data_IF_383897853910
#
_entry.id   IF_383897853910
#
_cell.length_a   1.000
_cell.length_b   1.000
_cell.length_c   1.000
_cell.angle_alpha   90.00
_cell.angle_beta   90.00
_cell.angle_gamma   90.00
#
_symmetry.space_group_name_H-M   'P 1'
#
loop_
_entity.id
_entity.type
_entity.pdbx_description
1 polymer ?
#
# COMPACT_ATOMS: atom_id res chain seq x y z
N UNK A 1 24.68 -16.27 -25.14
CA UNK A 1 23.34 -15.67 -25.63
C UNK A 1 22.59 -14.89 -24.65
N UNK A 2 22.85 -13.96 -23.56
CA UNK A 2 22.11 -13.54 -23.07
C UNK A 2 21.32 -12.62 -23.65
N UNK A 3 19.27 -12.71 -23.19
CA UNK A 3 18.48 -12.58 -23.70
C UNK A 3 18.66 -11.07 -23.41
N UNK A 4 18.42 -9.96 -24.46
CA UNK A 4 18.58 -8.32 -23.94
C UNK A 4 17.01 -8.67 -22.56
N UNK A 5 17.42 -8.03 -21.78
CA UNK A 5 16.12 -8.22 -20.65
C UNK A 5 15.52 -6.58 -21.15
N UNK A 6 14.11 -7.17 -21.44
CA UNK A 6 13.38 -6.48 -21.91
C UNK A 6 13.01 -4.99 -20.78
N UNK A 7 13.26 -3.77 -21.28
CA UNK A 7 12.71 -2.94 -20.10
C UNK A 7 11.44 -3.13 -19.26
N UNK A 8 11.83 -3.46 -18.19
CA UNK A 8 10.72 -3.58 -17.01
C UNK A 8 10.23 -2.80 -16.82
N UNK A 9 10.47 -1.85 -16.30
CA UNK A 9 10.23 -0.30 -15.97
C UNK A 9 8.64 0.07 -16.31
N UNK A 10 8.07 -0.23 -17.27
CA UNK A 10 6.48 -0.42 -17.84
C UNK A 10 5.81 -1.23 -16.32
N UNK A 11 6.45 -2.03 -16.80
CA UNK A 11 5.64 -3.38 -15.58
C UNK A 11 5.89 -3.00 -14.05
N UNK A 12 7.39 -2.44 -13.53
CA UNK A 12 7.07 -1.93 -12.50
C UNK A 12 6.28 -0.88 -12.13
N UNK A 13 6.52 0.39 -13.07
CA UNK A 13 5.28 1.21 -12.78
C UNK A 13 3.89 1.30 -12.71
N UNK A 14 3.14 -0.05 -13.64
CA UNK A 14 1.70 -0.23 -13.45
C UNK A 14 1.82 -1.05 -11.92
N UNK A 15 2.75 -2.15 -11.60
CA UNK A 15 2.91 -2.77 -10.04
C UNK A 15 2.77 -2.30 -8.92
N UNK A 16 3.55 -0.91 -8.77
CA UNK A 16 3.77 0.34 -7.92
C UNK A 16 2.62 0.88 -7.98
N UNK A 17 2.17 1.56 -9.06
CA UNK A 17 1.12 2.26 -9.02
C UNK A 17 -0.50 1.70 -8.46
N UNK A 18 -0.68 0.30 -8.84
CA UNK A 18 -2.00 -0.69 -8.51
C UNK A 18 -1.66 -0.93 -7.08
N UNK A 19 -0.71 -1.44 -6.58
CA UNK A 19 -0.41 -1.67 -5.18
C UNK A 19 -0.35 -0.55 -4.62
N UNK A 20 -0.03 0.93 -4.80
CA UNK A 20 -0.33 1.89 -3.96
C UNK A 20 -1.86 2.46 -3.92
N UNK A 21 -2.55 2.31 -4.74
CA UNK A 21 -4.00 2.73 -4.98
C UNK A 21 -4.72 1.71 -4.26
N UNK A 22 -4.37 0.19 -4.30
CA UNK A 22 -5.03 -0.85 -3.44
C UNK A 22 -4.97 -0.54 -1.99
N UNK A 23 -3.87 -0.11 -1.47
CA UNK A 23 -3.59 0.05 -0.08
C UNK A 23 -3.74 1.40 0.48
N UNK A 24 -4.17 2.48 -0.39
CA UNK A 24 -5.14 3.56 -0.18
C UNK A 24 -6.53 2.98 0.23
N UNK A 25 -6.91 2.48 -1.03
CA UNK A 25 -8.47 2.10 -0.90
C UNK A 25 -8.86 1.21 0.37
N UNK A 26 -7.92 0.31 0.69
CA UNK A 26 -8.08 -0.84 1.77
C UNK A 26 -7.96 0.25 2.91
N UNK A 27 -6.87 1.32 3.33
CA UNK A 27 -7.08 2.34 3.91
C UNK A 27 -8.17 3.10 4.57
N UNK A 28 -8.70 3.51 3.17
CA UNK A 28 -9.70 4.45 3.08
C UNK A 28 -11.11 3.53 3.78
N UNK A 29 -11.49 2.47 3.54
CA UNK A 29 -12.56 1.59 3.54
C UNK A 29 -12.64 1.21 5.54
N UNK A 30 -10.85 1.46 5.91
CA UNK A 30 -11.02 0.89 7.36
C UNK A 30 -11.03 1.92 8.02
N UNK A 31 -10.95 3.13 7.66
CA UNK A 31 -11.00 4.77 8.50
C UNK A 31 -12.90 4.45 8.51
N UNK A 32 -13.33 4.37 6.92
CA UNK A 32 -14.51 4.43 7.61
C UNK A 32 -15.44 3.15 8.21
N UNK A 33 -14.55 2.08 8.40
CA UNK A 33 -15.43 1.20 9.10
C UNK A 33 -14.95 1.66 10.79
N UNK A 34 -14.05 2.43 11.03
CA UNK A 34 -13.49 2.87 12.48
C UNK A 34 -14.18 4.19 13.14
N UNK A 35 -14.10 4.86 12.17
CA UNK A 35 -14.40 6.66 12.27
C UNK A 35 -15.24 7.00 10.95
N UNK A 36 -16.06 6.44 11.41
CA UNK A 36 -17.02 6.61 10.23
C UNK A 36 -17.44 8.08 10.58
N UNK A 37 -18.19 9.03 9.67
CA UNK A 37 -18.46 10.43 9.52
C UNK A 37 -19.86 10.18 10.43
N UNK A 38 -20.95 9.95 9.75
CA UNK A 38 -22.36 9.45 10.58
C UNK A 38 -22.45 7.90 11.13
N UNK A 39 -23.34 7.71 12.18
CA UNK A 39 -23.51 6.45 12.61
C UNK A 39 -23.82 5.12 11.75
N UNK A 40 -23.08 4.28 11.92
CA UNK A 40 -23.06 2.93 10.92
C UNK A 40 -23.49 1.73 11.27
N UNK A 41 -24.06 0.78 10.93
CA UNK A 41 -24.92 -0.42 11.73
C UNK A 41 -23.49 -1.19 11.36
N UNK A 42 -23.70 -2.20 12.29
CA UNK A 42 -22.58 -2.96 12.63
C UNK A 42 -22.66 -4.43 11.64
N UNK A 43 -23.43 -4.01 10.50
CA UNK A 43 -23.31 -4.94 9.29
C UNK A 43 -22.81 -4.15 8.30
N UNK A 44 -22.81 -2.95 8.37
CA UNK A 44 -22.22 -1.98 6.98
C UNK A 44 -20.57 -1.99 7.92
N UNK A 45 -20.37 -1.83 8.87
CA UNK A 45 -18.73 -1.97 9.74
C UNK A 45 -18.08 -3.13 8.78
N UNK A 46 -18.84 -4.42 9.23
CA UNK A 46 -18.54 -5.34 8.62
C UNK A 46 -18.36 -5.46 7.69
N UNK A 47 -19.05 -4.70 6.19
CA UNK A 47 -18.86 -4.94 5.15
C UNK A 47 -17.41 -4.04 4.24
N UNK A 48 -17.64 -2.86 5.07
CA UNK A 48 -16.34 -2.19 5.08
C UNK A 48 -15.01 -2.65 5.41
N UNK A 49 -14.85 -3.27 6.62
CA UNK A 49 -13.87 -4.29 6.76
C UNK A 49 -13.47 -5.23 5.97
N UNK A 50 -14.06 -5.70 5.56
CA UNK A 50 -14.48 -6.98 4.52
C UNK A 50 -13.50 -6.69 3.25
N UNK A 51 -14.54 -4.85 2.98
CA UNK A 51 -14.08 -4.49 1.24
C UNK A 51 -12.16 -4.29 2.01
N UNK A 52 -11.89 -3.50 3.10
CA UNK A 52 -10.65 -3.35 3.02
C UNK A 52 -9.69 -4.42 2.95
N UNK A 53 -9.93 -5.21 3.62
CA UNK A 53 -8.93 -6.51 3.83
C UNK A 53 -9.07 -7.12 2.31
N UNK A 54 -10.03 -7.42 1.15
CA UNK A 54 -9.87 -7.32 -0.01
C UNK A 54 -8.74 -6.71 -0.61
N UNK A 55 -8.77 -5.33 -0.66
CA UNK A 55 -8.29 -4.47 -1.07
C UNK A 55 -6.42 -4.59 -0.70
N UNK A 56 -6.40 -5.06 0.94
CA UNK A 56 -5.20 -5.21 1.36
C UNK A 56 -4.21 -6.47 0.51
N UNK A 57 -5.29 -7.49 0.50
CA UNK A 57 -5.06 -8.58 -0.36
C UNK A 57 -4.27 -8.27 -1.66
N UNK A 58 -5.01 -7.31 -2.63
CA UNK A 58 -4.57 -6.73 -3.90
C UNK A 58 -3.26 -6.45 -3.50
N UNK A 59 -3.23 -5.46 -2.84
CA UNK A 59 -1.93 -4.76 -2.82
C UNK A 59 -1.03 -5.64 -2.52
N UNK A 60 -1.08 -6.57 -1.63
CA UNK A 60 0.23 -7.81 -1.02
C UNK A 60 0.28 -8.33 -2.26
N UNK A 61 -0.51 -8.78 -2.86
CA UNK A 61 -0.21 -9.83 -4.71
C UNK A 61 0.84 -9.01 -5.44
N UNK A 62 0.29 -7.39 -5.60
CA UNK A 62 1.02 -6.94 -6.57
C UNK A 62 2.13 -6.25 -5.96
N UNK A 63 2.79 -6.67 -4.59
CA UNK A 63 3.96 -6.01 -4.18
C UNK A 63 4.86 -7.25 -4.04
N UNK A 64 4.23 -8.19 -3.58
CA UNK A 64 4.95 -9.81 -4.05
C UNK A 64 5.70 -10.19 -5.47
N UNK A 65 4.54 -9.78 -6.32
CA UNK A 65 4.90 -9.46 -7.51
C UNK A 65 5.95 -8.27 -8.25
N UNK A 66 5.89 -7.41 -7.65
CA UNK A 66 6.73 -6.04 -8.20
C UNK A 66 8.21 -6.61 -7.57
N UNK A 67 8.43 -7.16 -5.84
CA UNK A 67 9.61 -7.94 -5.56
C UNK A 67 10.16 -9.06 -6.36
N UNK A 68 9.17 -9.60 -6.55
CA UNK A 68 9.66 -11.14 -7.21
C UNK A 68 10.90 -10.79 -8.99
N UNK A 69 9.65 -9.55 -9.49
CA UNK A 69 10.51 -9.35 -10.86
C UNK A 69 11.56 -7.86 -10.84
N UNK A 70 12.02 -7.30 -9.61
CA UNK A 70 13.33 -6.94 -9.31
C UNK A 70 14.60 -7.35 -9.45
N UNK A 71 15.10 -7.06 -10.76
CA UNK A 71 16.25 -7.63 -10.75
C UNK A 71 17.44 -6.33 -10.26
N UNK A 72 18.04 -6.87 -9.17
CA UNK A 72 19.08 -5.57 -8.03
C UNK A 72 20.09 -5.20 -8.84
N UNK A 73 20.13 -3.78 -9.62
CA UNK A 73 20.80 -3.17 -9.97
C UNK A 73 20.99 -1.51 -9.21
N UNK A 74 22.20 -1.48 -8.88
CA UNK A 74 23.25 -1.22 -7.35
C UNK A 74 22.57 -0.10 -7.05
N UNK A 75 21.70 0.64 -7.57
CA UNK A 75 22.11 2.03 -7.07
C UNK A 75 20.74 3.36 -6.90
N UNK A 76 19.19 2.12 -7.03
CA UNK A 76 18.47 2.76 -6.34
C UNK A 76 17.62 0.98 -5.91
N UNK A 77 18.26 0.25 -5.21
CA UNK A 77 17.90 -0.97 -4.33
C UNK A 77 17.08 -0.33 -3.39
N UNK A 78 17.37 0.53 -2.42
CA UNK A 78 17.55 0.99 -1.04
C UNK A 78 15.87 1.89 -1.39
N UNK A 79 15.79 2.64 -2.01
CA UNK A 79 14.16 2.71 -2.39
C UNK A 79 13.01 1.95 -2.84
N UNK A 80 13.35 0.70 -3.47
CA UNK A 80 12.54 -0.15 -3.72
C UNK A 80 12.03 -0.70 -2.56
N UNK A 81 13.24 -1.49 -1.79
CA UNK A 81 13.44 -1.87 -0.62
C UNK A 81 13.03 -1.32 0.43
N UNK A 82 12.47 0.05 0.92
CA UNK A 82 12.00 0.66 1.43
C UNK A 82 10.62 0.80 1.20
N UNK A 83 9.93 0.65 0.06
CA UNK A 83 8.52 0.77 -0.40
C UNK A 83 8.20 -0.49 -0.33
N UNK A 84 9.03 -1.77 0.02
CA UNK A 84 8.05 -3.27 -0.03
C UNK A 84 8.51 -3.11 1.42
N UNK A 85 9.25 -2.71 2.29
CA UNK A 85 9.45 -3.09 3.61
C UNK A 85 8.68 -2.33 4.32
N UNK A 86 8.41 -0.99 4.09
CA UNK A 86 6.99 0.07 4.63
C UNK A 86 5.68 -0.88 4.58
N UNK A 87 5.20 -1.45 3.12
CA UNK A 87 4.13 -2.20 2.85
C UNK A 87 3.94 -3.40 3.60
N UNK A 88 5.06 -4.20 3.69
CA UNK A 88 4.97 -5.50 4.67
C UNK A 88 4.45 -4.84 6.09
N UNK A 89 5.67 -3.82 6.72
CA UNK A 89 5.03 -3.30 7.90
C UNK A 89 3.63 -2.90 8.23
N UNK A 90 3.25 -1.80 7.50
CA UNK A 90 1.51 -1.88 7.14
C UNK A 90 1.17 -2.93 7.38
N UNK A 91 0.99 -3.83 5.97
CA UNK A 91 0.53 -5.28 5.96
C UNK A 91 0.19 -5.77 7.32
N UNK A 92 1.38 -6.08 8.25
CA UNK A 92 1.59 -7.19 9.21
C UNK A 92 1.28 -6.43 10.48
N UNK A 93 0.71 -5.24 10.83
CA UNK A 93 0.12 -4.17 11.57
C UNK A 93 -1.11 -4.38 11.22
N UNK A 94 -1.83 -4.18 10.35
CA UNK A 94 -3.45 -4.51 9.70
C UNK A 94 -3.76 -5.50 10.57
N UNK A 95 -3.07 -6.83 9.59
CA UNK A 95 -3.56 -8.46 10.34
C UNK A 95 -3.74 -8.41 11.75
N UNK A 96 -2.39 -8.09 12.51
CA UNK A 96 -2.27 -8.22 14.17
C UNK A 96 -3.18 -6.98 14.83
N UNK A 97 -3.60 -6.30 14.00
CA UNK A 97 -4.78 -5.38 14.81
C UNK A 97 -6.13 -6.06 14.69
N UNK A 98 -6.16 -6.42 13.34
CA UNK A 98 -7.68 -7.64 13.28
C UNK A 98 -7.63 -8.58 13.97
N UNK A 99 -6.48 -9.22 14.52
CA UNK A 99 -6.61 -10.80 15.13
C UNK A 99 -6.57 -10.59 16.70
N UNK A 100 -5.62 -9.14 17.01
CA UNK A 100 -5.71 -9.04 18.19
C UNK A 100 -6.98 -7.93 18.99
N UNK A 101 -7.46 -7.54 18.16
CA UNK A 101 -8.57 -5.86 18.31
C UNK A 101 -8.07 -5.01 19.20
N UNK A 102 -6.39 -4.36 18.80
CA UNK A 102 -5.86 -3.63 19.67
C UNK A 102 -6.36 -2.29 19.07
N UNK A 103 -5.94 -1.07 19.18
CA UNK A 103 -6.17 0.13 18.26
C UNK A 103 -5.22 0.39 17.45
N UNK A 104 -6.69 0.65 16.32
CA UNK A 104 -6.35 1.31 14.97
C UNK A 104 -5.45 2.24 14.81
N UNK A 105 -5.02 2.98 15.92
CA UNK A 105 -4.18 4.13 15.65
C UNK A 105 -2.94 4.16 15.15
N UNK A 106 -2.33 2.36 16.04
CA UNK A 106 -1.17 2.20 15.14
C UNK A 106 -1.23 1.54 13.63
N UNK A 107 -1.97 1.05 13.47
CA UNK A 107 -2.34 0.77 11.82
C UNK A 107 -2.27 2.23 10.74
N UNK A 108 -2.78 2.92 11.43
CA UNK A 108 -3.14 4.52 11.32
C UNK A 108 -1.55 4.86 10.96
N UNK A 109 -0.34 4.86 11.76
CA UNK A 109 0.69 5.63 11.72
C UNK A 109 1.33 4.64 10.59
N UNK A 110 1.41 3.06 10.67
CA UNK A 110 2.36 2.42 9.71
C UNK A 110 1.70 3.05 8.04
N UNK A 111 0.07 2.70 7.89
CA UNK A 111 -0.04 3.19 6.96
C UNK A 111 0.63 4.68 6.25
N UNK A 112 0.73 6.04 7.26
CA UNK A 112 1.26 6.98 6.91
C UNK A 112 2.71 6.89 6.41
N UNK A 113 3.59 5.72 7.39
CA UNK A 113 4.93 5.61 7.30
C UNK A 113 5.11 4.90 5.81
N UNK A 114 4.30 4.17 5.38
CA UNK A 114 4.27 3.84 3.83
C UNK A 114 4.39 4.91 2.83
N UNK A 115 2.96 5.53 2.89
CA UNK A 115 2.61 6.46 1.57
C UNK A 115 4.10 7.67 1.85
N UNK A 116 4.73 7.42 2.58
CA UNK A 116 6.08 8.45 2.62
C UNK A 116 6.95 7.74 1.72
N UNK A 117 6.64 6.84 1.24
CA UNK A 117 7.29 5.90 0.17
C UNK A 117 7.23 6.34 -0.94
N UNK A 118 5.96 6.67 -1.78
CA UNK A 118 4.79 6.91 -2.36
C UNK A 118 6.11 8.39 -3.25
N UNK A 119 6.66 9.37 -2.66
CA UNK A 119 7.32 9.71 -3.80
C UNK A 119 8.68 9.77 -4.14
N UNK A 120 9.62 8.93 -3.28
CA UNK A 120 10.17 8.04 -3.56
C UNK A 120 10.07 7.35 -4.68
N UNK A 121 9.94 6.43 -4.60
CA UNK A 121 9.55 5.33 -5.86
C UNK A 121 8.57 6.00 -6.83
N UNK A 122 7.69 6.87 -6.68
CA UNK A 122 7.22 7.09 -7.83
C UNK A 122 8.01 7.81 -8.84
N UNK A 123 9.42 8.80 -7.95
CA UNK A 123 9.99 9.51 -8.74
C UNK A 123 11.58 8.64 -9.73
N UNK A 124 11.30 7.11 -8.98
CA UNK A 124 12.38 6.40 -9.47
C UNK A 124 11.60 5.58 -10.78
N UNK A 125 10.38 5.49 -10.67
CA UNK A 125 9.57 4.70 -11.83
C UNK A 125 9.07 5.81 -12.48
N UNK A 126 9.09 6.86 -12.47
CA UNK A 126 8.81 8.35 -13.49
C UNK A 126 7.65 8.04 -14.09
N UNK A 127 6.74 7.51 -12.42
CA UNK A 127 4.79 7.72 -12.51
C UNK A 127 4.75 8.43 -11.70
N UNK A 128 2.91 9.05 -11.71
CA UNK A 128 2.74 10.04 -10.92
C UNK A 128 1.85 9.42 -9.68
N UNK A 129 2.02 9.84 -8.36
CA UNK A 129 1.24 9.62 -7.66
C UNK A 129 0.86 10.51 -6.48
N UNK A 130 1.18 12.14 -6.87
CA UNK A 130 0.79 13.19 -6.31
C UNK A 130 -0.69 13.02 -5.40
N UNK A 131 -1.93 12.75 -6.07
CA UNK A 131 -3.28 12.29 -5.90
C UNK A 131 -2.96 11.44 -4.34
N UNK A 132 -2.47 10.62 -4.63
CA UNK A 132 -2.25 9.22 -3.55
C UNK A 132 -1.75 9.71 -2.06
N UNK A 133 -0.37 10.95 -2.36
CA UNK A 133 0.43 11.40 -1.37
C UNK A 133 -0.93 12.81 -0.94
N UNK A 134 -1.46 13.27 -1.22
CA UNK A 134 -2.38 14.26 -0.75
C UNK A 134 -3.78 13.28 -0.11
N UNK A 135 -4.39 12.42 -0.80
CA UNK A 135 -5.09 11.75 0.00
C UNK A 135 -4.84 10.87 1.12
N UNK A 136 -3.65 10.25 1.09
CA UNK A 136 -3.55 9.63 2.50
C UNK A 136 -2.95 10.85 3.74
N UNK A 137 -2.82 11.64 3.28
CA UNK A 137 -2.75 12.86 4.36
C UNK A 137 -4.38 13.76 4.78
N UNK A 138 -4.56 13.65 3.67
CA UNK A 138 -6.38 14.44 4.04
C UNK A 138 -7.17 13.91 4.95
N UNK A 139 -6.95 12.70 5.88
CA UNK A 139 -7.85 11.65 6.95
C UNK A 139 -7.96 12.52 8.18
N UNK A 140 -6.94 13.61 7.89
CA UNK A 140 -7.30 14.39 8.91
C UNK A 140 -7.19 15.50 9.09
#
# INVERSE_FOLDING_TARGET
>A
MELPIEDLKPVYSKLVTKSAWSALDSYTFLIEAILPEKEITEETKNRLMRVSMTHLSEAFSLVSQFQMLYSLDSDDRDVIEDYINQFYSYNKEFLDCEETNHSHSHTMEYFRNFSKTFKPIASLLDINLDYLVERANSHF
#
